data_IF_807817498337
#
_entry.id   IF_807817498337
#
_cell.length_a   1.000
_cell.length_b   1.000
_cell.length_c   1.000
_cell.angle_alpha   90.00
_cell.angle_beta   90.00
_cell.angle_gamma   90.00
#
_symmetry.space_group_name_H-M   'P 1'
#
loop_
_entity.id
_entity.type
_entity.pdbx_description
1 polymer ?
#
# COMPACT_ATOMS: atom_id res chain seq x y z
N UNK A 1 8.50 -10.77 24.81
CA UNK A 1 8.65 -9.56 23.79
C UNK A 1 7.23 -9.71 22.60
N UNK A 2 6.49 -8.72 22.73
CA UNK A 2 5.86 -8.55 21.31
C UNK A 2 6.44 -8.82 19.38
N UNK A 3 6.45 -9.17 18.68
CA UNK A 3 6.68 -9.50 17.34
C UNK A 3 7.17 -8.22 17.10
N UNK A 4 7.45 -7.83 16.00
CA UNK A 4 7.96 -6.66 15.52
C UNK A 4 6.37 -5.79 14.80
N UNK A 5 5.80 -6.81 14.21
CA UNK A 5 4.31 -5.74 13.92
C UNK A 5 3.79 -5.35 15.09
N UNK A 6 3.99 -6.76 16.02
CA UNK A 6 3.10 -5.56 17.28
C UNK A 6 3.70 -4.45 17.51
N UNK A 7 4.98 -4.31 17.83
CA UNK A 7 5.88 -2.98 18.00
C UNK A 7 5.17 -1.68 17.14
N UNK A 8 5.24 -1.82 15.62
CA UNK A 8 4.67 -1.20 15.02
C UNK A 8 2.88 -0.72 14.89
N UNK A 9 2.24 -1.34 15.34
CA UNK A 9 0.91 -1.22 15.36
C UNK A 9 1.12 -0.37 17.04
N UNK A 10 1.40 -0.78 17.91
CA UNK A 10 1.79 -0.19 19.17
C UNK A 10 2.44 1.21 19.08
N UNK A 11 3.09 1.96 17.92
CA UNK A 11 3.65 3.04 17.33
C UNK A 11 2.68 3.63 17.10
N UNK A 12 1.69 3.25 16.04
CA UNK A 12 0.89 3.98 15.27
C UNK A 12 0.11 4.31 16.14
N UNK A 13 -0.80 3.37 17.15
CA UNK A 13 -1.80 3.68 18.15
C UNK A 13 -1.39 4.81 18.75
N UNK A 14 -0.15 4.77 19.38
CA UNK A 14 0.54 5.99 20.18
C UNK A 14 0.42 7.11 19.58
N UNK A 15 0.57 7.07 18.15
CA UNK A 15 0.78 8.33 17.22
C UNK A 15 2.06 8.54 16.52
N UNK A 16 3.00 7.69 17.17
CA UNK A 16 4.26 7.88 16.30
C UNK A 16 4.67 7.02 15.31
N UNK A 17 4.11 7.82 14.41
CA UNK A 17 4.22 7.40 13.05
C UNK A 17 5.42 7.53 12.70
N UNK A 18 6.52 8.06 12.58
CA UNK A 18 7.40 8.13 12.04
C UNK A 18 8.19 7.01 12.66
N UNK A 19 8.60 6.37 13.58
CA UNK A 19 8.79 5.25 14.30
C UNK A 19 8.66 3.78 13.79
N UNK A 20 7.26 3.91 13.64
CA UNK A 20 6.06 2.94 13.01
C UNK A 20 7.19 2.93 11.46
N UNK A 21 7.27 3.73 10.52
CA UNK A 21 7.67 4.19 9.06
C UNK A 21 9.31 3.65 9.56
N UNK A 22 9.98 3.53 10.55
CA UNK A 22 11.31 3.81 10.28
C UNK A 22 11.52 1.87 10.69
N UNK A 23 10.84 1.42 11.46
CA UNK A 23 10.35 0.58 11.72
C UNK A 23 10.78 -1.29 10.46
N UNK A 24 9.58 -0.27 9.77
CA UNK A 24 9.24 -0.48 8.25
C UNK A 24 10.28 -0.73 7.39
N UNK A 25 10.68 0.49 7.17
CA UNK A 25 12.40 0.57 6.18
C UNK A 25 12.97 -0.14 6.61
N UNK A 26 13.53 -0.85 8.06
CA UNK A 26 14.60 -1.71 8.44
C UNK A 26 14.09 -2.75 8.12
N UNK A 27 12.77 -3.33 8.11
CA UNK A 27 12.02 -4.24 7.59
C UNK A 27 12.00 -4.62 5.81
N UNK A 28 11.94 -3.46 5.07
CA UNK A 28 12.21 -3.82 3.70
C UNK A 28 13.60 -3.66 3.42
N UNK A 29 14.52 -3.37 4.25
CA UNK A 29 15.69 -3.66 3.91
C UNK A 29 16.84 -4.56 4.35
N UNK A 30 15.60 -5.53 5.31
CA UNK A 30 16.13 -6.53 5.86
C UNK A 30 15.38 -7.58 4.78
N UNK A 31 14.53 -7.80 4.29
CA UNK A 31 13.74 -9.03 3.79
C UNK A 31 13.22 -8.20 2.59
N UNK A 32 13.76 -7.92 1.89
CA UNK A 32 14.03 -7.16 0.36
C UNK A 32 12.52 -7.57 -1.14
N UNK A 33 12.90 -9.02 -0.82
CA UNK A 33 11.81 -9.82 -1.24
C UNK A 33 10.35 -9.80 -0.94
N UNK A 34 10.01 -9.15 0.36
CA UNK A 34 8.76 -9.03 0.64
C UNK A 34 7.93 -7.67 0.19
N UNK A 35 7.35 -7.75 -0.60
CA UNK A 35 6.90 -6.21 -1.01
C UNK A 35 5.32 -5.91 -0.36
N UNK A 36 5.07 -7.01 0.97
CA UNK A 36 3.79 -6.64 1.45
C UNK A 36 4.66 -5.51 2.49
N UNK A 37 5.39 -5.31 3.11
CA UNK A 37 6.19 -4.64 4.01
C UNK A 37 6.43 -3.28 2.99
N UNK A 38 6.23 -3.08 1.58
CA UNK A 38 6.22 -1.97 1.25
C UNK A 38 4.95 -0.82 0.99
N UNK A 39 4.00 -2.11 0.56
CA UNK A 39 2.64 -2.02 1.07
C UNK A 39 2.13 -1.16 2.13
N UNK A 40 2.45 -2.01 3.29
CA UNK A 40 2.10 -1.62 4.70
C UNK A 40 2.49 0.14 4.51
N UNK A 41 4.06 0.33 3.91
CA UNK A 41 4.39 1.49 4.43
C UNK A 41 4.17 2.32 3.84
N UNK A 42 3.75 2.23 2.48
CA UNK A 42 2.92 2.94 1.49
C UNK A 42 1.28 3.77 1.86
N UNK A 43 0.99 2.89 2.72
CA UNK A 43 -0.65 2.72 3.74
C UNK A 43 -0.26 3.93 4.32
N UNK A 44 0.14 3.58 5.53
CA UNK A 44 0.90 4.35 6.62
C UNK A 44 1.20 5.90 5.61
N UNK A 45 2.10 6.14 4.75
CA UNK A 45 2.71 7.65 3.68
C UNK A 45 1.08 7.82 3.41
N UNK A 46 -0.16 7.03 2.99
CA UNK A 46 -1.08 7.58 2.28
C UNK A 46 -2.15 8.40 3.62
N UNK A 47 -2.12 7.42 4.41
CA UNK A 47 -3.45 8.13 5.67
C UNK A 47 -2.76 8.85 6.33
N UNK A 48 -1.26 9.35 5.99
CA UNK A 48 -0.98 10.55 6.19
C UNK A 48 -0.95 11.96 5.72
N UNK A 49 -1.21 11.51 4.17
CA UNK A 49 -1.40 12.62 3.27
C UNK A 49 0.01 12.82 1.98
N UNK A 50 0.71 11.89 2.30
CA UNK A 50 1.86 11.85 1.66
C UNK A 50 1.83 11.12 0.44
N UNK A 51 1.14 11.65 -0.53
CA UNK A 51 0.92 10.89 -1.52
C UNK A 51 1.92 9.87 -2.60
N UNK A 52 3.09 11.20 -2.99
CA UNK A 52 4.12 10.95 -3.27
C UNK A 52 4.89 9.56 -2.79
N UNK A 53 5.02 9.68 -1.65
CA UNK A 53 5.44 8.49 -0.77
C UNK A 53 5.19 7.31 -0.77
N UNK A 54 3.66 7.37 -0.53
CA UNK A 54 2.96 6.44 -1.04
C UNK A 54 2.98 5.35 -2.32
N UNK A 55 3.01 6.37 -3.44
CA UNK A 55 3.58 5.90 -4.59
C UNK A 55 4.86 5.42 -4.91
N UNK A 56 5.80 5.57 -4.59
CA UNK A 56 6.75 5.21 -4.17
C UNK A 56 7.37 3.89 -3.52
N UNK A 57 6.32 3.66 -2.61
CA UNK A 57 6.47 2.16 -1.90
C UNK A 57 5.50 1.34 -2.63
N UNK A 58 4.48 1.54 -3.43
CA UNK A 58 3.36 1.30 -4.09
C UNK A 58 3.87 0.78 -5.23
N UNK A 59 5.15 1.83 -6.25
CA UNK A 59 5.26 1.31 -7.61
C UNK A 59 5.22 -0.62 -8.05
N UNK A 60 6.24 -0.86 -7.00
CA UNK A 60 5.94 -2.13 -7.35
C UNK A 60 5.07 -3.37 -7.31
N UNK A 61 3.70 -3.00 -7.09
CA UNK A 61 3.05 -3.59 -6.04
C UNK A 61 1.76 -3.51 -7.18
N UNK A 62 0.84 -4.36 -7.76
CA UNK A 62 -0.21 -4.19 -8.99
C UNK A 62 -1.37 -3.30 -8.28
N UNK A 63 -1.84 -2.07 -8.80
CA UNK A 63 -2.66 -1.37 -8.05
C UNK A 63 -4.12 -1.94 -8.06
N UNK A 64 -4.79 -1.90 -6.62
CA UNK A 64 -5.87 -2.43 -6.69
C UNK A 64 -6.89 -1.70 -6.59
N UNK A 65 -6.84 0.05 -6.22
CA UNK A 65 -8.00 0.61 -6.46
C UNK A 65 -7.69 2.01 -7.44
N UNK A 66 -8.31 3.53 -7.24
CA UNK A 66 -7.45 4.69 -8.19
C UNK A 66 -6.71 5.11 -7.35
N UNK A 67 -6.75 5.29 -5.65
CA UNK A 67 -5.93 5.49 -4.94
C UNK A 67 -4.46 5.69 -4.74
N UNK A 68 -4.25 4.23 -5.24
CA UNK A 68 -2.64 3.38 -5.44
C UNK A 68 -2.27 4.15 -6.75
N UNK A 69 -2.68 3.89 -7.83
CA UNK A 69 -3.40 4.43 -9.08
C UNK A 69 -2.28 5.73 -9.14
N UNK A 70 -3.56 6.29 -8.38
CA UNK A 70 -3.20 7.78 -8.56
C UNK A 70 -1.97 8.11 -7.59
N UNK A 71 -1.21 7.73 -6.52
CA UNK A 71 -0.06 8.07 -5.85
C UNK A 71 0.63 7.64 -6.51
N UNK A 72 1.18 6.41 -7.40
CA UNK A 72 1.57 6.12 -7.58
C UNK A 72 1.93 7.28 -9.25
N UNK A 73 1.14 7.38 -9.85
CA UNK A 73 1.59 8.48 -10.95
C UNK A 73 2.05 10.02 -10.35
N UNK A 74 1.23 10.43 -8.90
CA UNK A 74 2.23 11.71 -8.26
C UNK A 74 3.49 11.31 -7.88
N UNK A 75 4.14 9.73 -7.80
CA UNK A 75 5.12 9.73 -7.56
C UNK A 75 6.09 9.71 -8.60
N UNK A 76 5.05 9.30 -9.55
CA UNK A 76 6.39 9.06 -10.97
C UNK A 76 6.61 10.27 -11.60
N UNK A 77 5.47 11.13 -11.52
CA UNK A 77 5.03 13.07 -12.18
C UNK A 77 6.45 13.38 -11.36
N UNK A 78 6.68 13.35 -10.32
CA UNK A 78 7.66 14.16 -9.05
C UNK A 78 8.78 13.94 -9.25
N UNK A 79 9.40 12.49 -10.20
CA UNK A 79 10.61 12.61 -10.52
C UNK A 79 10.41 12.98 -11.83
N UNK A 80 9.95 13.33 -12.88
CA UNK A 80 9.75 13.43 -14.36
C UNK A 80 9.71 12.13 -15.38
N UNK A 81 8.99 11.22 -14.54
CA UNK A 81 9.08 9.59 -15.23
C UNK A 81 10.38 9.13 -15.65
N UNK A 82 11.48 9.42 -14.76
CA UNK A 82 12.78 9.05 -15.38
C UNK A 82 13.18 7.97 -14.46
N UNK A 83 13.25 6.74 -15.60
CA UNK A 83 13.66 5.29 -14.94
C UNK A 83 14.44 5.28 -14.09
N UNK A 84 15.77 6.03 -14.22
CA UNK A 84 17.19 5.99 -13.81
C UNK A 84 16.85 7.00 -12.07
N UNK A 85 15.90 7.84 -12.15
CA UNK A 85 15.79 8.35 -10.93
C UNK A 85 14.89 7.67 -9.78
N UNK A 86 13.58 7.20 -10.45
CA UNK A 86 12.99 6.02 -9.55
C UNK A 86 14.05 5.12 -9.29
N UNK A 87 14.49 4.43 -9.65
CA UNK A 87 15.38 3.03 -9.95
C UNK A 87 16.30 3.27 -8.51
N UNK A 88 16.99 4.38 -8.69
CA UNK A 88 17.63 5.43 -7.57
C UNK A 88 17.13 5.20 -6.21
N UNK A 89 15.94 5.97 -6.44
CA UNK A 89 15.06 5.87 -5.59
C UNK A 89 14.33 5.09 -4.21
N UNK A 90 13.44 4.63 -5.21
CA UNK A 90 13.41 3.01 -4.64
C UNK A 90 14.13 1.53 -4.07
N UNK A 91 15.30 1.66 -4.90
CA UNK A 91 16.37 0.85 -4.47
C UNK A 91 16.05 -0.47 -4.57
N UNK A 92 15.33 -1.44 -5.16
CA UNK A 92 15.04 -2.85 -4.58
C UNK A 92 16.03 -3.49 -4.68
N UNK A 93 16.57 -4.40 -4.04
CA UNK A 93 17.58 -5.60 -3.44
C UNK A 93 17.65 -6.42 -3.33
N UNK A 94 16.22 -7.18 -3.75
CA UNK A 94 15.80 -8.24 -3.61
C UNK A 94 15.93 -8.89 -4.75
N UNK A 95 15.39 -10.19 -5.16
CA UNK A 95 15.38 -11.23 -5.97
C UNK A 95 14.09 -10.91 -7.44
N UNK A 96 14.75 -10.18 -8.40
CA UNK A 96 13.42 -10.24 -9.27
C UNK A 96 13.47 -11.51 -9.82
N UNK A 97 13.62 -12.50 -9.71
CA UNK A 97 13.21 -13.83 -10.25
C UNK A 97 11.83 -14.35 -9.75
N UNK A 98 11.64 -13.55 -8.01
CA UNK A 98 10.46 -13.99 -7.07
C UNK A 98 9.28 -12.94 -7.15
N UNK A 99 9.38 -11.92 -7.92
CA UNK A 99 8.85 -11.03 -8.16
C UNK A 99 7.24 -11.67 -9.04
N UNK A 100 6.32 -10.71 -9.00
CA UNK A 100 5.57 -10.55 -9.64
C UNK A 100 6.07 -10.64 -11.79
N UNK A 101 4.65 -11.11 -12.25
CA UNK A 101 5.00 -10.29 -13.74
C UNK A 101 4.60 -8.83 -14.18
N UNK A 102 3.88 -8.24 -12.69
CA UNK A 102 3.64 -6.92 -13.30
C UNK A 102 4.98 -6.19 -12.24
N UNK A 103 5.48 -6.46 -11.39
CA UNK A 103 7.15 -5.62 -10.84
C UNK A 103 7.56 -6.37 -11.71
N UNK A 104 7.96 -6.83 -12.31
CA UNK A 104 8.76 -7.63 -13.51
C UNK A 104 8.85 -6.70 -14.45
N UNK A 105 8.17 -6.55 -15.34
CA UNK A 105 7.54 -5.28 -16.20
C UNK A 105 7.26 -4.08 -15.59
N UNK A 106 6.96 -3.58 -14.09
CA UNK A 106 7.67 -2.06 -14.01
C UNK A 106 9.42 -1.98 -14.11
N UNK A 107 9.60 -2.75 -13.24
CA UNK A 107 11.82 -2.55 -13.30
C UNK A 107 11.59 -2.70 -14.39
N UNK A 108 11.57 -3.70 -15.73
CA UNK A 108 12.03 -3.91 -16.97
C UNK A 108 11.96 -2.60 -17.65
N UNK A 109 10.88 -1.96 -17.32
CA UNK A 109 10.38 -0.26 -17.84
C UNK A 109 11.38 0.58 -17.76
N UNK A 110 11.53 0.71 -16.87
CA UNK A 110 12.00 1.77 -15.87
C UNK A 110 14.18 1.37 -16.31
N UNK A 111 14.14 0.34 -16.06
CA UNK A 111 15.40 -0.11 -16.63
C UNK A 111 15.84 0.43 -18.49
N UNK A 112 14.81 -0.27 -18.95
CA UNK A 112 15.22 0.39 -20.40
C UNK A 112 15.31 2.22 -20.64
N UNK A 113 14.26 2.86 -19.92
CA UNK A 113 13.67 3.90 -19.71
C UNK A 113 15.55 4.42 -19.16
N UNK A 114 16.31 4.14 -18.33
CA UNK A 114 16.96 4.82 -17.91
C UNK A 114 18.69 4.42 -18.43
N UNK A 115 18.60 3.00 -19.32
CA UNK A 115 19.34 2.32 -20.42
C UNK A 115 19.64 3.96 -21.58
N UNK A 116 18.04 4.10 -22.38
CA UNK A 116 17.26 4.89 -23.27
C UNK A 116 18.25 6.16 -23.15
N UNK A 117 18.34 7.02 -22.12
CA UNK A 117 18.47 8.18 -21.68
C UNK A 117 19.74 8.30 -20.65
N UNK A 118 20.62 7.93 -20.16
CA UNK A 118 21.76 7.66 -19.46
C UNK A 118 22.55 6.62 -19.93
N UNK A 119 22.36 6.08 -20.76
CA UNK A 119 23.25 4.31 -20.65
C UNK A 119 23.94 4.21 -19.80
N UNK A 120 23.08 4.36 -18.53
CA UNK A 120 23.78 3.29 -17.78
C UNK A 120 22.10 2.97 -17.25
N UNK A 121 22.20 1.68 -16.07
CA UNK A 121 21.36 0.92 -15.27
C UNK A 121 21.86 1.01 -14.23
N UNK A 122 21.24 1.33 -12.79
CA UNK A 122 21.34 1.46 -11.34
C UNK A 122 21.51 0.50 -10.81
N UNK A 123 23.04 -0.32 -10.85
CA UNK A 123 22.96 -1.47 -10.31
C UNK A 123 22.73 -1.33 -8.59
N UNK A 124 22.31 -2.66 -7.67
CA UNK A 124 22.23 -2.53 -6.38
C UNK A 124 22.29 -3.78 -5.60
N UNK A 125 23.25 -4.25 -5.23
CA UNK A 125 23.86 -5.29 -4.10
C UNK A 125 22.36 -5.84 -3.57
N UNK A 126 22.02 -6.77 -3.83
CA UNK A 126 21.08 -7.90 -3.68
C UNK A 126 21.19 -8.43 -2.19
N UNK A 127 20.37 -8.20 -1.53
CA UNK A 127 20.35 -8.82 0.53
C UNK A 127 19.33 -9.99 0.44
N UNK A 128 19.83 -11.00 0.43
CA UNK A 128 19.31 -12.14 0.85
C UNK A 128 18.92 -12.73 1.98
N UNK A 129 18.34 -12.66 2.50
CA UNK A 129 17.39 -13.12 3.25
C UNK A 129 16.13 -14.04 3.34
N UNK A 130 16.23 -15.27 3.15
CA UNK A 130 14.28 -15.41 3.46
C UNK A 130 13.76 -15.19 3.45
N UNK A 131 12.19 -15.05 3.74
CA UNK A 131 11.47 -14.45 4.54
C UNK A 131 11.52 -14.62 6.01
N UNK A 132 11.85 -13.42 6.82
CA UNK A 132 11.98 -13.84 8.35
C UNK A 132 11.18 -14.31 8.78
N UNK A 133 11.21 -15.28 9.88
CA UNK A 133 10.59 -15.62 10.72
C UNK A 133 9.44 -14.71 11.86
N UNK A 134 9.43 -13.20 10.92
CA UNK A 134 8.63 -12.18 11.73
C UNK A 134 7.06 -12.60 11.52
N UNK A 135 6.35 -12.60 12.58
CA UNK A 135 5.04 -13.34 12.51
C UNK A 135 4.30 -11.90 12.75
N UNK A 136 3.62 -11.76 11.53
CA UNK A 136 2.75 -11.12 11.35
C UNK A 136 1.17 -11.24 12.08
N UNK A 137 0.36 -10.51 12.72
CA UNK A 137 -0.87 -10.36 13.34
C UNK A 137 -1.64 -10.22 12.38
N UNK A 138 -2.18 -11.57 11.65
CA UNK A 138 -3.29 -11.05 10.97
C UNK A 138 -4.50 -10.34 11.08
N UNK A 139 -4.51 -9.85 11.92
CA UNK A 139 -5.97 -9.27 12.81
C UNK A 139 -6.42 -7.78 12.22
N UNK A 140 -5.30 -6.87 11.69
CA UNK A 140 -5.28 -5.72 11.32
C UNK A 140 -5.86 -5.19 10.18
N UNK A 141 -5.68 -5.73 8.95
CA UNK A 141 -6.50 -5.46 7.52
C UNK A 141 -7.99 -6.22 7.64
N UNK A 142 -8.39 -7.75 7.73
CA UNK A 142 -9.61 -7.79 7.19
C UNK A 142 -10.08 -6.82 8.15
N UNK A 143 -10.44 -6.87 9.93
CA UNK A 143 -11.14 -6.20 10.76
C UNK A 143 -11.75 -5.28 10.18
N UNK A 144 -11.11 -3.90 10.07
CA UNK A 144 -11.51 -3.07 9.66
C UNK A 144 -12.33 -3.12 7.91
N UNK A 145 -12.09 -3.66 7.32
CA UNK A 145 -13.47 -3.80 5.89
C UNK A 145 -14.46 -4.26 6.60
N UNK A 146 -14.13 -5.67 7.14
CA UNK A 146 -15.24 -5.93 7.96
C UNK A 146 -16.18 -5.40 9.14
N UNK A 147 -15.45 -4.08 9.38
CA UNK A 147 -15.99 -3.09 10.27
C UNK A 147 -17.08 -1.78 9.61
N UNK A 148 -16.56 -1.73 8.96
CA UNK A 148 -16.87 -0.37 7.71
C UNK A 148 -18.32 -0.92 7.25
N UNK A 149 -18.36 -2.48 6.57
CA UNK A 149 -19.23 -3.14 6.12
C UNK A 149 -20.29 -3.02 7.19
N UNK A 150 -19.88 -4.03 8.36
CA UNK A 150 -21.15 -3.87 9.48
C UNK A 150 -21.82 -2.65 9.61
N UNK A 151 -21.01 -1.49 10.03
CA UNK A 151 -21.40 -0.22 10.15
C UNK A 151 -21.89 0.37 8.78
N UNK A 152 -22.12 -0.05 8.09
CA UNK A 152 -22.79 0.47 6.69
C UNK A 152 -23.88 -0.34 6.58
N UNK A 153 -24.02 -1.43 6.75
CA UNK A 153 -24.84 -2.16 6.75
C UNK A 153 -25.90 -1.77 7.93
N UNK A 154 -25.78 -1.78 8.73
CA UNK A 154 -26.54 -1.34 9.93
C UNK A 154 -27.36 0.09 9.99
N UNK A 155 -26.41 0.64 9.44
CA UNK A 155 -26.89 2.52 9.13
C UNK A 155 -28.21 2.19 8.00
N UNK A 156 -27.76 0.84 6.96
CA UNK A 156 -28.90 0.95 5.74
C UNK A 156 -29.98 -0.08 6.16
N UNK A 157 -30.35 -0.60 7.12
CA UNK A 157 -31.40 -0.89 7.97
C UNK A 157 -32.60 -0.46 8.00
N UNK A 158 -32.64 0.90 9.06
CA UNK A 158 -33.50 1.93 8.99
C UNK A 158 -33.95 2.59 7.84
N UNK A 159 -33.09 3.07 7.21
CA UNK A 159 -33.22 3.78 6.20
C UNK A 159 -34.20 3.12 4.85
N UNK A 160 -33.99 1.70 5.09
CA UNK A 160 -34.71 0.89 4.31
C UNK A 160 -36.53 0.76 4.46
N UNK A 161 -36.18 0.84 5.98
CA UNK A 161 -37.41 0.51 6.97
C UNK A 161 -37.94 1.88 6.82
N UNK A 162 -38.00 2.76 6.95
CA UNK A 162 -38.34 4.76 6.49
C UNK A 162 -39.35 4.59 5.08
N UNK A 163 -38.52 4.12 3.88
CA UNK A 163 -38.76 4.17 3.05
C UNK A 163 -40.16 3.61 2.56
N UNK A 164 -40.33 1.94 3.24
CA UNK A 164 -40.95 1.20 3.26
C UNK A 164 -42.49 1.25 3.79
N UNK A 165 -42.53 2.30 5.29
CA UNK A 165 -43.41 3.09 5.73
C UNK A 165 -43.77 4.13 5.26
N UNK A 166 -43.40 4.47 4.56
CA UNK A 166 -43.57 6.24 3.63
C UNK A 166 -44.23 5.91 2.44
N UNK A 167 -43.89 4.35 1.71
CA UNK A 167 -45.02 4.00 0.74
C UNK A 167 -46.67 3.55 1.49
N UNK A 168 -46.35 3.06 2.32
CA UNK A 168 -47.85 2.43 3.15
C UNK A 168 -48.64 3.23 3.48
N UNK A 169 -47.95 4.36 4.03
CA UNK A 169 -48.74 5.58 4.67
C UNK A 169 -49.20 6.46 2.85
N UNK A 170 -48.65 6.73 2.25
CA UNK A 170 -49.00 7.00 1.24
C UNK A 170 -49.92 6.63 0.43
N UNK A 171 -49.90 4.82 0.51
CA UNK A 171 -51.05 4.17 -0.06
C UNK A 171 -52.42 4.35 0.60
N UNK A 172 -52.32 4.48 2.08
CA UNK A 172 -53.15 4.71 2.79
C UNK A 172 -54.07 6.06 3.01
N UNK A 173 -53.14 6.72 2.38
CA UNK A 173 -53.83 8.57 2.50
C UNK A 173 -54.07 8.56 1.19
N UNK A 174 -53.82 7.56 -0.14
CA UNK A 174 -53.77 8.48 -1.44
C UNK A 174 -55.73 8.06 -1.58
N UNK A 175 -56.54 7.02 -0.51
CA UNK A 175 -57.49 6.10 -0.64
C UNK A 175 -58.78 7.03 0.10
#
# INVERSE_FOLDING_TARGET
>A
MGTIFYRIEQDLKAGRKKKACDRLRNLINEFPDDLSLRDKLAQIYYDSGFKDEAGKFWILSEPQNFEMKEAIEIYRNSLSNSGNAILKDIVFRGDKTQLSDYAKNILKQLETDSFKKTKHIPDFKRKQREKGNYTESKDSFFSNVGFYLLIGGIILLPFLGLVKLGEIIGSIFSK
#
